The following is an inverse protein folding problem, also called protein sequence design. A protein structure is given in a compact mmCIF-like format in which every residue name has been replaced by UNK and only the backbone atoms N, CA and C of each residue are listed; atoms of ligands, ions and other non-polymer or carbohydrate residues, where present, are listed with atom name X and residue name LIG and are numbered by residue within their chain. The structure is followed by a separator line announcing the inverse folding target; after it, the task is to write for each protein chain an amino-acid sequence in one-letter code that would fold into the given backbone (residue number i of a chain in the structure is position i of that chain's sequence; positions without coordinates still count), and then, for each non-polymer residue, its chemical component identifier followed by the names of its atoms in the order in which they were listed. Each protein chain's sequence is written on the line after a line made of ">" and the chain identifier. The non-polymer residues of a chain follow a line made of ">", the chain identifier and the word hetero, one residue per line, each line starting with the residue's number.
data_IF_588672034030
#
_entry.id   IF_588672034030
#
_cell.length_a   1.000
_cell.length_b   1.000
_cell.length_c   1.000
_cell.angle_alpha   90.00
_cell.angle_beta   90.00
_cell.angle_gamma   90.00
#
_symmetry.space_group_name_H-M   'P 1'
#
loop_
_entity.id
_entity.type
_entity.pdbx_description
1 polymer ?
#
# COMPACT_ATOMS: atom_id res chain seq x y z
N UNK A 1 23.68 8.25 -7.48
CA UNK A 1 22.18 7.55 -7.30
C UNK A 1 21.76 7.90 -5.47
N UNK A 2 20.68 9.63 -6.28
CA UNK A 2 20.47 10.17 -4.51
C UNK A 2 18.92 10.58 -4.82
N UNK A 3 17.92 9.56 -6.77
CA UNK A 3 17.11 10.51 -6.51
C UNK A 3 15.52 9.11 -5.76
N UNK A 4 16.15 8.30 -5.60
CA UNK A 4 15.33 6.79 -4.85
C UNK A 4 15.42 7.21 -3.27
N UNK A 5 15.91 7.92 -2.57
CA UNK A 5 16.03 7.65 -1.18
C UNK A 5 14.79 8.63 -0.22
N UNK A 6 14.45 10.08 -1.28
CA UNK A 6 12.87 10.81 -1.06
C UNK A 6 11.88 10.32 -1.11
N UNK A 7 12.00 9.07 -2.35
CA UNK A 7 10.52 8.58 -2.48
C UNK A 7 10.03 6.96 -1.30
N UNK A 8 11.31 6.50 -1.23
CA UNK A 8 11.02 5.51 0.04
C UNK A 8 10.96 6.34 1.26
N UNK A 9 11.30 7.41 1.84
CA UNK A 9 11.22 8.19 2.87
C UNK A 9 9.58 8.22 2.94
N UNK A 10 9.18 8.99 1.94
CA UNK A 10 7.68 10.16 1.74
C UNK A 10 6.99 8.79 1.87
N UNK A 11 7.33 7.31 1.33
CA UNK A 11 6.04 6.22 1.20
C UNK A 11 6.25 5.45 2.34
N UNK A 12 7.34 5.50 3.24
CA UNK A 12 7.88 4.80 4.91
C UNK A 12 7.45 5.80 5.86
N UNK A 13 6.78 6.84 5.75
CA UNK A 13 6.52 7.94 6.59
C UNK A 13 5.07 7.75 6.08
N UNK A 14 4.20 7.85 5.20
CA UNK A 14 2.88 7.75 5.08
C UNK A 14 2.25 6.24 5.85
N UNK A 15 3.06 4.98 5.19
CA UNK A 15 2.77 3.45 6.38
C UNK A 15 3.25 3.72 7.60
N UNK A 16 3.92 4.61 7.91
CA UNK A 16 3.75 4.74 9.57
C UNK A 16 2.90 5.28 10.20
N UNK A 17 2.13 6.32 9.66
CA UNK A 17 1.19 6.29 9.72
C UNK A 17 -0.49 5.96 9.92
N UNK A 18 -0.11 5.02 9.11
CA UNK A 18 -1.31 3.98 8.77
C UNK A 18 -1.45 2.38 9.61
N UNK A 19 0.38 2.53 10.24
CA UNK A 19 0.33 0.90 10.54
C UNK A 19 -0.39 0.86 11.98
N UNK A 20 -0.56 2.10 13.21
CA UNK A 20 -1.21 1.77 14.16
C UNK A 20 -2.81 1.40 13.46
N UNK A 21 -3.05 2.31 12.54
CA UNK A 21 -4.99 2.15 12.36
C UNK A 21 -4.91 0.27 11.20
N UNK A 22 -4.02 0.09 10.82
CA UNK A 22 -3.88 -1.67 10.15
C UNK A 22 -3.64 -2.46 11.72
N UNK A 23 -2.72 -2.20 12.54
CA UNK A 23 -2.77 -3.17 13.78
C UNK A 23 -3.76 -3.42 14.38
N UNK A 24 -5.02 -1.94 14.78
CA UNK A 24 -6.08 -1.89 14.96
C UNK A 24 -6.84 -3.03 14.35
N UNK A 25 -6.76 -3.37 12.94
CA UNK A 25 -7.68 -4.31 12.10
C UNK A 25 -6.89 -5.77 11.93
N UNK A 26 -6.10 -5.89 12.77
CA UNK A 26 -5.25 -7.03 12.94
C UNK A 26 -4.53 -7.01 11.24
N UNK A 27 -4.00 -6.08 10.66
CA UNK A 27 -3.25 -6.21 9.77
C UNK A 27 -1.81 -5.23 9.50
N UNK A 28 -1.34 -5.87 8.84
CA UNK A 28 0.16 -4.67 8.61
C UNK A 28 0.35 -4.52 7.03
N UNK A 29 1.15 -4.10 7.06
CA UNK A 29 1.58 -3.76 5.46
C UNK A 29 3.07 -3.44 5.39
N UNK A 30 3.93 -3.81 4.34
CA UNK A 30 5.42 -3.20 4.36
C UNK A 30 5.97 -2.94 2.98
N UNK A 31 6.63 -1.98 2.34
CA UNK A 31 7.34 -0.98 1.58
C UNK A 31 7.83 -2.43 0.87
N UNK A 32 7.38 -2.83 -0.32
CA UNK A 32 8.57 -3.88 -0.67
C UNK A 32 9.63 -3.17 -1.81
N UNK A 33 9.02 -2.48 -2.33
CA UNK A 33 9.36 -1.57 -3.78
C UNK A 33 9.15 -0.70 -4.84
N UNK A 34 10.05 0.18 -4.91
CA UNK A 34 9.12 1.66 -5.91
C UNK A 34 9.63 1.24 -7.63
N UNK A 35 8.57 0.98 -8.52
CA UNK A 35 9.25 0.43 -10.07
C UNK A 35 9.67 1.81 -10.58
N UNK A 36 10.24 2.03 -11.68
CA UNK A 36 10.55 3.15 -12.48
C UNK A 36 9.30 4.38 -13.25
N UNK A 37 8.14 3.21 -13.32
CA UNK A 37 6.86 3.77 -13.64
C UNK A 37 5.99 4.45 -12.44
N UNK A 38 6.74 4.92 -11.21
CA UNK A 38 6.53 5.14 -10.16
C UNK A 38 4.90 4.38 -9.59
N UNK A 39 5.09 3.08 -9.46
CA UNK A 39 4.23 2.37 -9.30
C UNK A 39 4.84 1.77 -7.79
N UNK A 40 4.02 2.36 -6.26
CA UNK A 40 4.54 1.35 -5.13
C UNK A 40 4.33 0.05 -5.03
N UNK A 41 5.16 -1.12 -4.72
CA UNK A 41 4.69 -2.41 -4.24
C UNK A 41 4.59 -2.27 -3.11
N UNK A 42 3.60 -2.52 -2.40
CA UNK A 42 3.19 -2.81 -1.05
C UNK A 42 2.92 -4.12 -0.58
N UNK A 43 3.43 -5.40 -0.02
CA UNK A 43 3.36 -6.39 0.50
C UNK A 43 2.48 -6.32 2.03
N UNK A 44 0.90 -6.36 1.88
CA UNK A 44 -0.29 -6.82 3.03
C UNK A 44 0.18 -8.07 4.07
N UNK A 45 0.35 -7.88 5.41
CA UNK A 45 0.17 -8.56 6.12
C UNK A 45 -0.67 -9.17 7.51
N UNK A 46 -1.99 -9.66 6.89
CA UNK A 46 -2.29 -9.60 7.95
C UNK A 46 -3.65 -10.73 7.67
N UNK A 47 -4.35 -11.08 8.38
CA UNK A 47 -5.62 -11.69 8.69
C UNK A 47 -7.43 -11.54 8.10
N UNK A 48 -7.02 -10.50 7.23
CA UNK A 48 -8.18 -9.75 6.38
C UNK A 48 -8.33 -10.40 5.15
N UNK A 49 -7.55 -11.93 4.97
CA UNK A 49 -8.02 -12.60 3.89
C UNK A 49 -9.34 -13.59 3.63
N UNK A 50 -10.26 -13.13 4.64
CA UNK A 50 -11.48 -13.66 5.04
C UNK A 50 -12.65 -12.88 4.69
N UNK A 51 -12.52 -11.71 4.27
CA UNK A 51 -13.51 -10.49 3.38
C UNK A 51 -12.91 -9.86 2.10
N UNK A 52 -13.51 -11.08 1.20
CA UNK A 52 -13.37 -10.62 -0.22
C UNK A 52 -13.55 -9.11 -0.82
N UNK A 53 -14.95 -8.64 -0.15
CA UNK A 53 -15.28 -7.16 -0.22
C UNK A 53 -14.64 -5.78 0.41
N UNK A 54 -14.04 -6.69 1.45
CA UNK A 54 -13.53 -5.57 2.06
C UNK A 54 -12.22 -5.00 1.75
N UNK A 55 -11.17 -5.95 1.27
CA UNK A 55 -9.97 -5.70 1.00
C UNK A 55 -9.81 -4.77 -0.15
N UNK A 56 -10.45 -4.66 -1.26
CA UNK A 56 -10.92 -3.63 -2.28
C UNK A 56 -10.67 -2.34 -1.89
N UNK A 57 -12.06 -1.97 -0.11
CA UNK A 57 -12.47 -0.91 -0.58
C UNK A 57 -11.29 -0.44 0.90
N UNK A 58 -10.34 -1.07 1.36
CA UNK A 58 -9.01 -0.55 2.39
C UNK A 58 -7.87 -0.75 1.10
N UNK A 59 -7.34 -1.52 0.27
CA UNK A 59 -6.43 -0.98 -0.86
C UNK A 59 -6.85 0.23 -1.25
N UNK A 60 -8.11 0.86 -1.88
CA UNK A 60 -8.30 1.85 -2.35
C UNK A 60 -8.13 3.37 -1.64
N UNK A 61 -8.54 3.11 0.02
CA UNK A 61 -7.83 4.10 0.75
C UNK A 61 -7.00 4.43 0.83
N UNK A 62 -5.75 3.11 1.29
CA UNK A 62 -4.08 3.77 1.62
C UNK A 62 -3.75 4.14 -0.09
N UNK A 63 -3.85 3.29 -0.95
CA UNK A 63 -3.26 3.95 -2.41
C UNK A 63 -4.02 5.33 -2.44
N UNK A 64 -5.27 5.87 -2.23
CA UNK A 64 -5.51 7.13 -2.04
C UNK A 64 -4.76 8.29 -1.16
N UNK A 65 -4.40 7.88 -0.25
CA UNK A 65 -3.88 8.37 1.11
C UNK A 65 -2.33 8.75 0.83
N UNK A 66 -1.42 7.46 -0.30
CA UNK A 66 -0.39 7.54 -0.37
C UNK A 66 0.03 8.20 -1.80
N UNK A 67 -1.09 8.56 -2.84
CA UNK A 67 -1.26 9.81 -3.56
C UNK A 67 -1.58 10.90 -3.11
N UNK A 68 -2.04 10.84 -2.51
CA UNK A 68 -2.28 12.94 -1.26
C UNK A 68 -0.70 12.52 -1.04
N UNK A 69 -0.17 12.28 -0.59
CA UNK A 69 0.83 12.05 0.05
C UNK A 69 2.30 12.49 -0.72
N UNK A 70 2.09 11.98 -1.89
CA UNK A 70 3.38 11.81 -2.86
C UNK A 70 2.47 11.44 -4.10
N UNK A 71 2.17 12.40 -4.79
CA UNK A 71 1.61 12.66 -5.97
C UNK A 71 2.29 12.30 -7.16
N UNK A 72 4.18 11.71 -6.34
CA UNK A 72 4.63 11.75 -7.73
C UNK A 72 4.55 10.09 -7.92
N UNK A 73 3.32 9.34 -7.28
CA UNK A 73 3.56 7.68 -7.26
C UNK A 73 2.15 7.88 -8.19
N UNK A 74 2.00 7.25 -9.10
CA UNK A 74 1.03 7.09 -10.56
C UNK A 74 -0.01 5.97 -9.86
N UNK A 75 0.34 4.57 -9.38
CA UNK A 75 -0.52 3.97 -8.71
C UNK A 75 -0.08 2.67 -7.83
N UNK A 76 -0.50 2.55 -6.84
CA UNK A 76 0.11 1.50 -5.53
C UNK A 76 -0.52 -0.47 -5.95
N UNK A 77 0.40 -1.10 -6.04
CA UNK A 77 0.36 -2.21 -6.22
C UNK A 77 0.46 -2.98 -5.27
N UNK A 78 -0.58 -3.73 -4.36
CA UNK A 78 -0.86 -4.89 -3.10
C UNK A 78 -0.02 -6.21 -3.74
N UNK A 79 1.01 -6.50 -3.30
CA UNK A 79 1.73 -7.91 -4.09
C UNK A 79 1.25 -9.01 -2.97
N UNK A 80 -0.24 -9.27 -2.78
CA UNK A 80 -0.89 -10.41 -2.20
C UNK A 80 -1.79 -11.58 -3.58
N UNK A 81 -1.69 -12.63 -3.33
CA UNK A 81 -1.81 -13.60 -4.11
C UNK A 81 -3.56 -13.73 -3.95
N UNK A 82 -4.28 -12.92 -3.73
CA UNK A 82 -5.78 -12.81 -3.63
C UNK A 82 -6.01 -12.34 -4.58
N UNK A 83 -6.55 -13.51 -5.87
CA UNK A 83 -7.57 -13.54 -7.20
C UNK A 83 -8.88 -12.17 -6.93
N UNK A 84 -8.90 -11.49 -8.31
CA UNK A 84 -9.28 -10.78 -8.88
C UNK A 84 -10.43 -11.90 -9.22
N UNK A 85 -11.81 -11.31 -8.92
CA UNK A 85 -13.19 -11.28 -8.92
C UNK A 85 -14.20 -9.96 -9.13
N UNK A 86 -13.98 -9.40 -10.23
CA UNK A 86 -14.80 -9.21 -10.75
C UNK A 86 -16.10 -9.72 -11.24
N UNK A 87 -17.10 -9.61 -10.68
CA UNK A 87 -18.59 -10.24 -10.83
C UNK A 87 -19.27 -9.36 -12.03
#
# INVERSE_FOLDING_TARGET
>A
MSADKNLLERVENALNQLRPYLEADRGDVTLVDITDDMVVRLKFLGACSSCSMSAMTLKAGIEQTILRMVPEIKSVEAIEEGEESYS
#
